data_IF_092003467471
#
_entry.id   IF_092003467471
#
_cell.length_a   1.000
_cell.length_b   1.000
_cell.length_c   1.000
_cell.angle_alpha   90.00
_cell.angle_beta   90.00
_cell.angle_gamma   90.00
#
_symmetry.space_group_name_H-M   'P 1'
#
loop_
_entity.id
_entity.type
_entity.pdbx_description
1 polymer ?
#
# COMPACT_ATOMS: atom_id res chain seq x y z
N UNK A 1 5.48 -20.25 13.27
CA UNK A 1 4.74 -21.19 13.56
C UNK A 1 4.36 -22.47 14.18
N UNK A 2 5.00 -23.27 12.96
CA UNK A 2 5.10 -24.94 13.49
C UNK A 2 6.12 -25.02 15.00
N UNK A 3 7.01 -24.45 14.56
CA UNK A 3 8.17 -24.27 16.32
C UNK A 3 7.73 -23.57 17.37
N UNK A 4 6.58 -22.70 17.10
CA UNK A 4 5.30 -21.69 18.49
C UNK A 4 4.73 -22.87 18.59
N UNK A 5 4.21 -23.81 17.80
CA UNK A 5 3.60 -24.98 18.54
C UNK A 5 3.92 -26.30 19.21
N UNK A 6 4.80 -26.28 18.62
CA UNK A 6 6.05 -27.54 19.16
C UNK A 6 6.59 -26.82 20.24
N UNK A 7 6.72 -26.06 21.20
CA UNK A 7 7.14 -25.42 22.27
C UNK A 7 8.17 -24.57 21.87
N UNK A 8 8.52 -24.49 20.94
CA UNK A 8 10.48 -24.13 20.34
C UNK A 8 10.82 -22.58 20.35
N UNK A 9 9.39 -21.94 20.66
CA UNK A 9 9.33 -20.25 20.55
C UNK A 9 8.23 -19.77 21.89
N UNK A 10 8.73 -18.64 22.60
CA UNK A 10 7.61 -18.11 23.01
C UNK A 10 6.47 -17.13 23.22
N UNK A 11 6.87 -16.24 21.99
CA UNK A 11 6.44 -15.70 21.13
C UNK A 11 5.94 -15.80 18.99
N UNK A 12 5.00 -15.79 18.76
CA UNK A 12 4.82 -15.72 17.22
C UNK A 12 4.19 -14.37 16.86
N UNK A 13 4.08 -13.61 15.99
CA UNK A 13 3.64 -13.11 15.20
C UNK A 13 2.40 -13.52 14.50
N UNK A 14 0.89 -13.21 14.50
CA UNK A 14 -0.28 -13.84 14.13
C UNK A 14 -0.34 -14.03 12.73
N UNK A 15 -0.52 -14.85 11.28
CA UNK A 15 -0.49 -14.63 10.15
C UNK A 15 -2.49 -14.64 9.98
N UNK A 16 -3.29 -14.14 9.13
CA UNK A 16 -4.69 -14.28 8.95
C UNK A 16 -4.73 -16.00 8.61
N UNK A 17 -3.96 -16.40 7.81
CA UNK A 17 -4.35 -17.93 7.45
C UNK A 17 -4.71 -19.10 8.60
N UNK A 18 -3.61 -18.46 9.83
CA UNK A 18 -3.36 -19.36 10.98
C UNK A 18 -4.26 -18.85 11.91
N UNK A 19 -4.74 -17.79 12.11
CA UNK A 19 -5.14 -17.09 13.27
C UNK A 19 -6.59 -18.22 14.08
N UNK A 20 -7.20 -18.51 13.16
CA UNK A 20 -8.58 -19.57 13.74
C UNK A 20 -8.27 -20.54 14.25
N UNK A 21 -7.16 -21.22 13.60
CA UNK A 21 -6.26 -22.57 14.06
C UNK A 21 -5.71 -22.25 15.52
N UNK A 22 -4.70 -20.93 15.25
CA UNK A 22 -4.09 -20.75 17.08
C UNK A 22 -5.42 -20.28 17.89
N UNK A 23 -6.29 -19.38 17.58
CA UNK A 23 -7.45 -19.27 18.34
C UNK A 23 -8.22 -20.51 19.20
N UNK A 24 -8.21 -21.56 18.31
CA UNK A 24 -8.62 -22.63 18.86
C UNK A 24 -7.60 -23.73 20.21
N UNK A 25 -6.66 -23.24 19.60
CA UNK A 25 -5.53 -23.67 20.27
C UNK A 25 -4.88 -22.82 21.66
N UNK A 26 -5.71 -21.70 21.81
CA UNK A 26 -5.15 -20.95 22.67
C UNK A 26 -5.01 -21.42 24.34
N UNK A 27 -6.61 -21.74 24.78
CA UNK A 27 -6.71 -22.40 26.18
C UNK A 27 -5.57 -23.88 26.08
N UNK A 28 -5.94 -24.59 25.01
CA UNK A 28 -5.05 -25.97 25.29
C UNK A 28 -3.24 -25.72 25.29
N UNK A 29 -3.21 -25.02 24.26
CA UNK A 29 -1.87 -24.41 23.70
C UNK A 29 -1.15 -23.69 24.89
N UNK A 30 -1.79 -23.32 26.15
CA UNK A 30 -1.18 -22.21 27.57
C UNK A 30 -0.58 -20.94 26.61
N UNK A 31 -1.25 -20.09 25.81
CA UNK A 31 -0.66 -18.98 25.58
C UNK A 31 -1.98 -18.09 25.41
N UNK A 32 -1.76 -16.72 25.09
CA UNK A 32 -2.18 -15.68 24.94
C UNK A 32 -2.32 -14.71 23.13
N UNK A 33 -3.25 -14.69 22.31
CA UNK A 33 -3.49 -14.12 21.43
C UNK A 33 -3.70 -12.47 21.77
N UNK A 34 -2.43 -11.63 21.82
CA UNK A 34 -2.55 -10.24 21.56
C UNK A 34 -3.36 -9.75 20.40
N UNK A 35 -4.28 -8.66 20.41
CA UNK A 35 -4.66 -7.33 19.30
C UNK A 35 -4.01 -6.00 19.81
N UNK A 36 -3.20 -5.39 19.36
CA UNK A 36 -2.19 -4.43 19.05
C UNK A 36 -3.52 -3.04 18.17
N UNK A 37 -4.32 -3.77 17.52
CA UNK A 37 -4.77 -2.96 16.39
C UNK A 37 -4.27 -2.43 15.54
N UNK A 38 -4.60 -1.58 14.35
CA UNK A 38 -4.33 -1.52 12.75
C UNK A 38 -1.93 -1.80 13.03
N UNK A 39 -1.95 -2.66 12.26
CA UNK A 39 -0.25 -2.30 11.92
C UNK A 39 0.10 -1.11 11.40
N UNK A 40 1.31 -0.72 11.59
CA UNK A 40 2.13 0.58 11.14
C UNK A 40 2.09 0.54 9.67
N UNK A 41 2.45 -0.75 8.91
CA UNK A 41 2.64 -1.03 7.14
C UNK A 41 1.36 -0.19 6.41
N UNK A 42 1.80 -0.05 5.41
CA UNK A 42 0.88 0.25 4.27
C UNK A 42 0.97 -1.13 3.35
N UNK A 43 -0.06 -1.19 2.71
CA UNK A 43 -0.53 -1.94 1.20
C UNK A 43 -0.76 -0.56 0.73
N UNK A 44 -0.61 -0.84 -0.75
CA UNK A 44 -0.97 0.03 -1.86
C UNK A 44 -0.47 -0.57 -3.56
N UNK A 45 -1.68 -0.27 -4.44
CA UNK A 45 -1.87 -0.30 -5.74
C UNK A 45 -0.85 0.78 -5.89
N UNK A 46 -0.14 1.06 -6.94
CA UNK A 46 0.34 2.10 -7.81
C UNK A 46 0.63 1.82 -9.48
N UNK A 47 0.74 2.60 -10.22
CA UNK A 47 1.32 3.03 -11.56
C UNK A 47 2.53 3.59 -11.75
N UNK A 48 2.85 3.34 -12.41
CA UNK A 48 4.17 3.80 -12.90
C UNK A 48 4.00 5.56 -13.89
N UNK A 49 4.43 6.50 -13.31
CA UNK A 49 3.51 7.87 -13.49
C UNK A 49 4.07 8.25 -14.37
N UNK A 50 5.98 8.02 -14.81
CA UNK A 50 7.11 8.63 -15.53
C UNK A 50 6.58 8.60 -16.81
N UNK A 51 6.96 10.03 -17.14
CA UNK A 51 6.90 10.59 -18.63
C UNK A 51 8.46 10.49 -19.24
N UNK A 52 9.45 9.94 -18.49
CA UNK A 52 11.11 10.18 -19.23
C UNK A 52 11.07 9.41 -19.69
N UNK A 53 12.46 9.26 -20.66
CA UNK A 53 12.82 8.37 -21.58
C UNK A 53 14.10 8.05 -21.11
N UNK A 54 14.53 6.85 -21.43
CA UNK A 54 16.40 6.48 -21.28
C UNK A 54 16.71 6.00 -22.45
N UNK A 55 17.55 7.07 -23.21
CA UNK A 55 18.42 6.30 -25.10
C UNK A 55 17.46 6.14 -25.60
N UNK A 56 16.61 7.78 -25.88
CA UNK A 56 15.02 7.75 -26.90
C UNK A 56 13.92 6.58 -26.70
N UNK A 57 14.02 6.09 -25.41
CA UNK A 57 12.90 4.52 -25.26
C UNK A 57 11.96 5.50 -23.95
N UNK A 58 10.77 5.31 -24.25
CA UNK A 58 10.02 5.70 -22.71
C UNK A 58 10.25 5.07 -22.25
N UNK A 59 10.06 5.25 -20.43
CA UNK A 59 9.88 4.00 -19.47
C UNK A 59 8.78 3.44 -19.22
N UNK A 60 7.68 4.31 -19.74
CA UNK A 60 6.07 3.52 -19.93
C UNK A 60 5.74 3.86 -21.18
N UNK A 61 5.50 3.02 -21.73
CA UNK A 61 4.04 3.21 -23.21
C UNK A 61 3.60 4.04 -23.30
N UNK A 62 3.61 5.13 -24.44
CA UNK A 62 2.77 6.25 -24.66
C UNK A 62 1.29 6.27 -23.88
N UNK A 63 0.98 5.30 -24.59
CA UNK A 63 -0.58 4.85 -24.24
C UNK A 63 -1.02 4.90 -23.08
N UNK A 64 -0.03 3.55 -22.37
CA UNK A 64 -0.41 3.59 -20.48
C UNK A 64 -0.25 4.53 -20.24
N UNK A 65 1.15 5.76 -20.13
CA UNK A 65 1.59 6.92 -19.57
C UNK A 65 0.22 7.87 -19.61
N UNK A 66 -0.69 8.07 -20.91
CA UNK A 66 -1.44 9.03 -20.85
C UNK A 66 -2.59 8.47 -20.05
N UNK A 67 -3.01 6.95 -19.67
CA UNK A 67 -4.06 6.40 -18.92
C UNK A 67 -3.69 6.74 -17.36
N UNK A 68 -2.30 6.66 -17.52
CA UNK A 68 -2.06 6.29 -15.69
C UNK A 68 -1.91 7.42 -15.22
N UNK A 69 -1.62 8.51 -16.31
CA UNK A 69 -1.20 9.93 -15.95
C UNK A 69 -2.79 10.97 -15.21
N UNK A 70 -3.75 10.15 -16.35
CA UNK A 70 -5.15 10.95 -15.72
C UNK A 70 -5.57 10.67 -14.09
N UNK A 71 -5.84 11.52 -13.53
CA UNK A 71 -6.80 11.39 -12.27
C UNK A 71 -7.71 10.37 -12.09
N UNK A 72 -8.94 11.03 -12.81
CA UNK A 72 -9.67 10.31 -12.97
C UNK A 72 -9.98 8.94 -13.66
N UNK A 73 -8.97 8.51 -14.44
CA UNK A 73 -8.41 7.23 -14.13
C UNK A 73 -8.08 6.35 -12.96
N UNK A 74 -7.07 6.77 -12.36
CA UNK A 74 -6.53 6.39 -10.91
C UNK A 74 -8.10 6.90 -9.81
N UNK A 75 -8.46 7.68 -9.76
CA UNK A 75 -10.10 7.46 -9.14
C UNK A 75 -10.68 6.30 -9.56
N UNK A 76 -10.87 6.49 -10.82
CA UNK A 76 -12.16 5.18 -11.20
C UNK A 76 -11.45 3.80 -10.68
N UNK A 77 -9.88 3.41 -10.69
CA UNK A 77 -9.79 2.65 -10.40
C UNK A 77 -9.67 1.82 -8.94
N UNK A 78 -9.50 3.25 -8.43
CA UNK A 78 -9.29 3.03 -6.86
C UNK A 78 -11.17 2.83 -6.26
N UNK A 79 -11.99 3.43 -7.18
CA UNK A 79 -13.47 3.03 -6.69
C UNK A 79 -14.00 1.36 -7.13
N UNK A 80 -13.04 0.85 -8.57
CA UNK A 80 -13.55 -0.19 -9.13
C UNK A 80 -12.41 -1.62 -7.72
N UNK A 81 -11.99 -0.79 -6.96
CA UNK A 81 -11.15 -1.89 -6.22
C UNK A 81 -12.12 -2.36 -4.86
N UNK A 82 -12.22 -3.74 -4.46
CA UNK A 82 -13.12 -4.32 -3.51
C UNK A 82 -12.57 -4.63 -2.70
N UNK A 83 -11.99 -3.41 -1.65
CA UNK A 83 -11.24 -3.54 0.08
C UNK A 83 -12.12 -4.22 0.75
N UNK A 84 -13.49 -4.42 0.78
CA UNK A 84 -14.13 -5.47 1.28
C UNK A 84 -14.34 -6.59 1.64
N UNK A 85 -14.02 -7.40 0.12
CA UNK A 85 -14.17 -8.69 -0.06
C UNK A 85 -11.99 -8.96 0.16
N UNK A 86 -11.25 -8.19 0.17
CA UNK A 86 -10.03 -8.11 0.37
C UNK A 86 -10.01 -8.40 1.97
N UNK A 87 -10.89 -8.13 3.17
CA UNK A 87 -10.66 -8.03 4.15
C UNK A 87 -10.96 -9.16 4.66
N UNK A 88 -12.12 -9.52 3.92
CA UNK A 88 -12.66 -11.04 4.20
C UNK A 88 -12.10 -12.03 3.67
N UNK A 89 -11.60 -12.04 2.63
CA UNK A 89 -10.88 -13.60 1.71
C UNK A 89 -9.39 -13.66 2.06
N UNK A 90 -8.95 -12.54 2.42
CA UNK A 90 -7.47 -12.30 2.52
C UNK A 90 -6.87 -12.26 3.37
N UNK A 91 -7.41 -11.30 4.58
CA UNK A 91 -7.39 -10.90 6.05
C UNK A 91 -8.12 -12.03 7.01
N UNK A 92 -9.04 -12.68 6.15
CA UNK A 92 -9.86 -13.41 7.38
C UNK A 92 -10.57 -12.93 8.53
N UNK A 93 -11.35 -11.42 7.81
CA UNK A 93 -11.52 -10.41 8.89
C UNK A 93 -10.55 -9.25 9.99
N UNK A 94 -9.28 -9.48 9.61
CA UNK A 94 -8.15 -9.89 10.56
C UNK A 94 -7.55 -8.16 9.78
N UNK A 95 -8.24 -7.07 9.02
CA UNK A 95 -7.56 -6.22 8.02
C UNK A 95 -8.21 -5.05 8.43
N UNK A 96 -7.54 -3.60 8.62
CA UNK A 96 -8.20 -2.46 8.61
C UNK A 96 -7.88 -2.48 7.06
N UNK A 97 -9.16 -1.08 6.65
CA UNK A 97 -8.61 -0.15 5.38
C UNK A 97 -7.52 0.80 5.88
N UNK A 98 -6.23 1.20 4.82
CA UNK A 98 -5.56 1.70 4.86
C UNK A 98 -6.53 3.37 3.76
N UNK A 99 -6.83 4.53 3.89
CA UNK A 99 -7.09 5.39 3.00
C UNK A 99 -6.07 6.06 2.82
N UNK A 100 -4.28 6.49 3.34
CA UNK A 100 -3.76 7.38 3.37
C UNK A 100 -2.59 7.35 3.85
N UNK A 101 -1.38 7.66 2.78
CA UNK A 101 -0.01 7.34 3.45
C UNK A 101 0.66 7.12 5.04
N UNK A 102 0.05 7.82 5.81
CA UNK A 102 0.01 7.79 7.08
C UNK A 102 -0.36 6.28 7.90
N UNK A 103 0.38 6.21 8.89
CA UNK A 103 0.10 4.86 9.31
C UNK A 103 -1.53 5.22 10.39
N UNK A 104 -2.52 4.67 10.09
CA UNK A 104 -3.73 4.50 11.15
C UNK A 104 -2.91 4.68 13.05
N UNK A 105 -2.23 4.26 13.37
CA UNK A 105 -1.97 4.77 14.72
C UNK A 105 -1.08 5.65 15.20
N UNK A 106 -0.74 6.19 13.82
CA UNK A 106 0.15 7.54 13.96
C UNK A 106 -0.74 8.74 14.71
N UNK A 107 0.05 9.85 15.38
CA UNK A 107 -1.16 10.93 16.15
C UNK A 107 -1.31 11.82 14.14
N UNK A 108 -0.67 11.86 13.48
CA UNK A 108 -0.83 12.44 12.44
C UNK A 108 -1.38 12.27 11.33
N UNK A 109 -2.36 10.89 11.41
CA UNK A 109 -3.04 10.27 10.69
C UNK A 109 -4.42 11.29 10.70
N UNK A 110 -4.90 11.54 9.75
CA UNK A 110 -5.94 12.27 9.36
C UNK A 110 -7.34 11.33 8.73
N UNK A 111 -8.56 10.84 9.74
CA UNK A 111 -9.07 10.11 9.37
C UNK A 111 -10.37 10.92 8.49
N UNK A 112 -11.18 9.53 7.95
CA UNK A 112 -11.96 10.38 6.42
C UNK A 112 -13.15 10.84 7.19
N UNK A 113 -13.50 11.01 7.72
CA UNK A 113 -14.30 11.84 8.82
C UNK A 113 -14.13 13.25 9.05
N UNK A 114 -12.49 13.74 8.78
CA UNK A 114 -12.52 15.11 8.52
C UNK A 114 -12.15 15.86 7.42
N UNK A 115 -13.01 15.13 6.42
CA UNK A 115 -13.57 15.33 5.07
C UNK A 115 -12.49 15.35 3.84
N UNK A 116 -11.46 14.16 4.04
CA UNK A 116 -10.40 13.66 3.03
C UNK A 116 -11.41 13.07 2.28
N UNK A 117 -10.92 12.66 0.70
CA UNK A 117 -11.77 12.00 -0.38
C UNK A 117 -11.66 10.52 0.15
N UNK A 118 -12.58 9.74 -0.19
CA UNK A 118 -12.67 8.40 -0.09
C UNK A 118 -13.27 7.76 -1.52
N UNK A 119 -13.13 6.34 -1.10
CA UNK A 119 -12.98 6.15 -2.66
C UNK A 119 -13.97 4.57 -2.02
N UNK A 120 -15.18 4.32 -1.53
CA UNK A 120 -15.76 2.85 -1.07
C UNK A 120 -16.06 2.28 -2.68
N UNK A 121 -15.60 0.87 -2.24
CA UNK A 121 -15.95 0.21 -4.10
C UNK A 121 -17.41 0.33 -4.24
N UNK A 122 -17.31 0.91 -5.39
CA UNK A 122 -18.09 1.22 -6.46
C UNK A 122 -18.24 1.11 -8.05
N UNK A 123 -18.48 -0.25 -8.36
CA UNK A 123 -17.81 -0.28 -9.70
C UNK A 123 -18.97 0.34 -10.92
N UNK A 124 -20.17 1.26 -10.80
CA UNK A 124 -20.70 1.82 -11.43
C UNK A 124 -19.97 3.45 -11.65
N UNK A 125 -20.03 3.74 -10.57
CA UNK A 125 -19.27 5.23 -10.08
C UNK A 125 -17.74 5.04 -10.85
N UNK A 126 -17.06 4.01 -10.98
CA UNK A 126 -15.97 3.77 -11.58
C UNK A 126 -16.26 4.03 -13.18
N UNK A 127 -17.11 2.82 -13.72
CA UNK A 127 -17.46 3.02 -14.96
C UNK A 127 -17.83 4.83 -15.14
N UNK A 128 -18.58 5.54 -14.65
CA UNK A 128 -19.08 6.66 -15.03
C UNK A 128 -17.62 7.44 -15.29
N UNK A 129 -16.71 7.68 -14.05
CA UNK A 129 -15.39 7.87 -14.44
C UNK A 129 -14.66 7.89 -15.52
N UNK A 130 -14.52 6.99 -16.14
CA UNK A 130 -13.80 5.70 -17.28
C UNK A 130 -14.63 6.73 -18.25
N UNK A 131 -16.12 6.66 -18.37
CA UNK A 131 -16.60 7.21 -19.77
C UNK A 131 -16.74 8.83 -20.21
N UNK A 132 -16.38 9.44 -18.52
CA UNK A 132 -16.49 10.94 -18.17
C UNK A 132 -14.72 11.30 -18.82
N UNK A 133 -14.40 10.20 -18.67
CA UNK A 133 -12.70 10.64 -18.84
C UNK A 133 -12.59 10.43 -20.38
N UNK A 134 -13.12 9.96 -21.11
CA UNK A 134 -13.13 9.54 -22.57
C UNK A 134 -12.74 8.07 -23.19
N UNK A 135 -12.99 7.27 -21.97
CA UNK A 135 -12.89 6.31 -22.56
C UNK A 135 -14.41 4.92 -22.70
N UNK A 136 -14.63 4.50 -23.55
CA UNK A 136 -15.75 3.83 -24.34
C UNK A 136 -15.47 2.06 -23.94
N UNK A 137 -16.80 1.38 -24.05
CA UNK A 137 -16.93 -0.01 -23.79
C UNK A 137 -16.94 -0.59 -25.55
N UNK A 138 -16.51 -1.29 -25.57
CA UNK A 138 -16.40 -2.36 -27.06
C UNK A 138 -17.54 -3.52 -26.89
N UNK A 139 -17.90 -3.74 -28.10
CA UNK A 139 -18.82 -4.96 -28.34
C UNK A 139 -19.12 -5.91 -27.28
N UNK A 140 -17.45 -6.15 -26.73
CA UNK A 140 -16.88 -7.63 -25.69
C UNK A 140 -17.39 -7.04 -24.29
N UNK A 141 -17.75 -5.57 -24.23
CA UNK A 141 -17.70 -4.95 -22.73
C UNK A 141 -16.06 -4.53 -22.26
N UNK A 142 -15.09 -4.72 -22.82
CA UNK A 142 -14.13 -4.20 -22.77
C UNK A 142 -13.66 -2.94 -22.93
N UNK A 143 -13.12 -2.10 -21.95
CA UNK A 143 -12.83 -0.91 -21.79
C UNK A 143 -11.29 -0.51 -22.96
N UNK A 144 -11.78 0.51 -23.57
CA UNK A 144 -11.15 0.90 -24.63
C UNK A 144 -10.82 2.39 -24.60
N UNK A 145 -9.88 3.16 -25.52
CA UNK A 145 -9.32 4.28 -25.33
C UNK A 145 -10.26 5.22 -26.27
N UNK A 146 -9.94 6.44 -26.54
CA UNK A 146 -10.41 7.32 -27.68
C UNK A 146 -10.21 6.98 -28.78
N UNK A 147 -8.85 6.34 -29.08
CA UNK A 147 -8.25 5.49 -29.90
C UNK A 147 -8.45 4.42 -30.73
N UNK A 148 -9.17 3.92 -29.35
CA UNK A 148 -9.51 2.20 -29.92
C UNK A 148 -8.51 1.25 -29.06
N UNK A 149 -7.56 1.84 -28.26
CA UNK A 149 -6.50 0.57 -27.70
C UNK A 149 -7.30 -0.01 -26.67
N UNK A 150 -6.90 -0.99 -26.27
CA UNK A 150 -8.03 -2.05 -25.05
C UNK A 150 -7.03 -1.54 -24.03
N UNK A 151 -7.87 -1.05 -22.72
CA UNK A 151 -7.01 -0.92 -21.59
C UNK A 151 -6.45 -2.07 -21.08
N UNK A 152 -5.42 -2.19 -21.52
CA UNK A 152 -4.63 -3.73 -20.31
C UNK A 152 -3.53 -3.03 -19.78
N UNK A 153 -2.88 -3.69 -19.09
CA UNK A 153 -1.32 -3.47 -18.45
C UNK A 153 -1.16 -4.81 -17.12
N UNK A 154 0.25 -4.84 -17.11
CA UNK A 154 1.20 -5.46 -16.41
C UNK A 154 1.33 -5.20 -14.79
N UNK A 155 0.96 -5.90 -13.46
CA UNK A 155 0.71 -5.99 -12.63
C UNK A 155 1.45 -6.94 -12.22
N UNK A 156 2.39 -6.57 -11.71
CA UNK A 156 3.74 -7.23 -10.63
C UNK A 156 3.83 -6.62 -8.93
N UNK A 157 4.35 -7.79 -8.48
CA UNK A 157 4.57 -8.21 -7.09
C UNK A 157 5.49 -8.99 -6.72
N UNK A 158 6.03 -9.11 -5.67
CA UNK A 158 7.05 -10.03 -5.77
C UNK A 158 6.51 -11.36 -4.78
N UNK A 159 6.90 -12.19 -5.23
CA UNK A 159 6.95 -13.54 -5.10
C UNK A 159 7.22 -14.19 -4.04
N UNK A 160 6.12 -15.24 -3.13
CA UNK A 160 6.34 -15.85 -1.88
C UNK A 160 5.59 -15.00 -1.32
N UNK A 161 5.36 -13.43 -0.83
CA UNK A 161 4.43 -13.03 -0.13
C UNK A 161 3.17 -13.12 -0.51
N UNK A 162 2.48 -14.83 -0.01
CA UNK A 162 1.14 -14.73 -0.06
C UNK A 162 -0.28 -13.68 0.18
N UNK A 163 0.08 -12.99 0.63
CA UNK A 163 -0.44 -11.46 0.73
C UNK A 163 -1.11 -10.62 -0.19
N UNK A 164 0.11 -10.52 -0.84
CA UNK A 164 0.64 -9.20 -1.68
C UNK A 164 0.03 -9.84 -3.58
N UNK A 165 0.23 -11.59 -3.38
CA UNK A 165 0.22 -12.36 -4.50
C UNK A 165 -1.81 -12.18 -4.72
N UNK A 166 -2.11 -12.61 -3.31
CA UNK A 166 -3.77 -12.41 -3.28
C UNK A 166 -4.31 -11.35 -3.57
N UNK A 167 -3.71 -9.84 -3.25
CA UNK A 167 -4.16 -8.69 -3.34
C UNK A 167 -4.18 -8.54 -4.79
N UNK A 168 -2.73 -8.92 -5.28
CA UNK A 168 -3.01 -8.56 -6.70
C UNK A 168 -3.87 -9.51 -7.88
N UNK A 169 -4.27 -10.56 -7.45
CA UNK A 169 -5.39 -11.51 -8.04
C UNK A 169 -6.60 -10.88 -8.12
N UNK A 170 -7.05 -10.56 -6.55
CA UNK A 170 -8.42 -9.59 -6.28
C UNK A 170 -8.43 -8.39 -6.82
N UNK A 171 -7.55 -7.56 -7.22
CA UNK A 171 -7.34 -6.40 -7.53
C UNK A 171 -7.59 -6.82 -9.59
N UNK A 172 -6.62 -7.64 -10.21
CA UNK A 172 -7.37 -7.97 -11.26
C UNK A 172 -8.55 -8.40 -11.39
N UNK A 173 -8.91 -9.22 -10.72
CA UNK A 173 -10.69 -9.86 -11.19
C UNK A 173 -11.75 -8.47 -11.19
N UNK A 174 -11.14 -7.59 -10.18
CA UNK A 174 -11.91 -5.96 -9.81
C UNK A 174 -11.86 -5.54 -10.48
N UNK A 175 -10.71 -5.08 -11.18
CA UNK A 175 -10.80 -4.37 -12.65
C UNK A 175 -11.14 -5.11 -13.88
N UNK A 176 -11.12 -6.43 -14.06
CA UNK A 176 -12.49 -7.20 -15.21
C UNK A 176 -13.71 -6.39 -15.20
N UNK A 177 -13.86 -6.27 -14.03
CA UNK A 177 -15.79 -6.34 -13.92
C UNK A 177 -15.70 -4.91 -14.27
N UNK A 178 -14.87 -4.01 -14.58
CA UNK A 178 -14.81 -2.34 -15.07
C UNK A 178 -14.30 -2.49 -16.36
N UNK A 179 -14.20 -3.59 -17.15
CA UNK A 179 -13.50 -3.77 -18.17
C UNK A 179 -12.28 -3.65 -18.85
N UNK A 180 -11.20 -3.44 -17.46
CA UNK A 180 -9.87 -3.33 -17.68
C UNK A 180 -9.16 -4.84 -17.78
N UNK A 181 -8.27 -5.25 -18.48
CA UNK A 181 -7.43 -6.15 -18.48
C UNK A 181 -6.30 -6.32 -17.70
N UNK A 182 -5.83 -7.34 -16.80
CA UNK A 182 -4.69 -6.59 -15.85
C UNK A 182 -3.73 -8.40 -15.91
N UNK A 183 -3.12 -8.20 -16.67
CA UNK A 183 -2.36 -9.35 -16.94
C UNK A 183 -0.75 -9.48 -15.40
N UNK A 184 -1.48 -10.29 -14.45
CA UNK A 184 -0.98 -10.28 -12.81
C UNK A 184 0.47 -11.51 -12.77
N UNK A 185 1.43 -11.05 -12.65
CA UNK A 185 2.85 -11.53 -12.55
C UNK A 185 3.73 -11.53 -11.69
N UNK A 186 3.52 -12.17 -10.23
CA UNK A 186 4.74 -11.85 -9.15
C UNK A 186 5.99 -12.36 -9.76
N UNK A 187 6.91 -11.51 -9.17
CA UNK A 187 8.70 -11.77 -9.58
C UNK A 187 9.35 -11.72 -8.51
N UNK A 188 10.08 -12.62 -8.59
CA UNK A 188 11.24 -12.71 -7.67
C UNK A 188 11.93 -11.66 -6.89
N UNK A 189 11.86 -11.01 -5.22
CA UNK A 189 12.11 -10.48 -5.50
C UNK A 189 13.20 -9.32 -5.53
N UNK A 190 14.60 -9.56 -6.17
CA UNK A 190 15.64 -9.16 -6.49
C UNK A 190 15.23 -8.62 -7.84
N UNK A 191 14.85 -8.93 -8.84
CA UNK A 191 14.13 -8.75 -9.91
C UNK A 191 13.01 -7.81 -9.86
N UNK A 192 11.98 -8.12 -9.21
CA UNK A 192 11.10 -6.34 -8.59
C UNK A 192 12.00 -5.14 -7.86
N UNK A 193 12.96 -5.19 -7.73
CA UNK A 193 13.69 -4.13 -6.88
C UNK A 193 14.40 -3.75 -8.05
N UNK A 194 15.35 -4.69 -9.24
CA UNK A 194 15.98 -3.93 -10.45
C UNK A 194 14.67 -3.63 -11.21
N UNK A 195 13.82 -3.74 -11.81
CA UNK A 195 12.38 -3.15 -12.29
C UNK A 195 12.08 -2.12 -11.93
N UNK A 196 11.74 -1.67 -10.10
CA UNK A 196 11.63 -0.40 -9.43
C UNK A 196 12.48 0.91 -9.62
N UNK A 197 14.24 0.14 -9.21
CA UNK A 197 14.64 1.12 -9.07
C UNK A 197 15.75 1.58 -10.20
N UNK A 198 16.30 0.38 -10.74
CA UNK A 198 17.24 0.56 -11.95
C UNK A 198 16.74 0.47 -13.03
N UNK A 199 16.05 -0.32 -13.60
CA UNK A 199 15.74 -0.21 -15.01
C UNK A 199 14.21 0.60 -15.65
N UNK A 200 13.01 1.29 -14.37
CA UNK A 200 12.29 1.54 -14.07
C UNK A 200 11.21 0.80 -15.70
N UNK A 201 11.27 -0.28 -15.83
CA UNK A 201 10.29 -1.09 -16.92
C UNK A 201 9.40 -1.64 -16.08
N UNK A 202 8.44 -1.26 -15.97
CA UNK A 202 7.15 -1.83 -15.14
C UNK A 202 6.31 -0.64 -15.61
N UNK A 203 4.77 -1.19 -14.70
CA UNK A 203 3.65 -0.47 -15.65
C UNK A 203 2.70 -0.05 -14.17
N UNK A 204 2.30 -1.16 -13.33
CA UNK A 204 1.62 -1.44 -11.91
C UNK A 204 2.21 -2.36 -11.27
N UNK A 205 2.11 -1.74 -10.26
CA UNK A 205 2.92 -2.09 -8.66
C UNK A 205 1.79 -2.61 -7.65
N UNK A 206 2.04 -3.88 -7.21
CA UNK A 206 1.35 -3.81 -5.23
C UNK A 206 2.55 -4.00 -4.59
N UNK A 207 2.77 -3.20 -3.83
CA UNK A 207 3.70 -3.45 -3.02
C UNK A 207 3.05 -2.47 -1.44
N UNK A 208 4.28 -2.87 -0.31
CA UNK A 208 3.85 -2.29 0.84
C UNK A 208 5.16 -1.56 1.62
N UNK A 209 5.10 -0.76 2.47
CA UNK A 209 6.04 -0.55 3.11
C UNK A 209 6.16 -0.30 4.45
N UNK A 210 6.81 -0.51 5.34
CA UNK A 210 6.77 -0.28 6.78
C UNK A 210 5.99 1.40 7.39
N UNK A 211 5.68 1.40 7.41
CA UNK A 211 5.25 2.71 8.28
C UNK A 211 5.62 2.80 9.59
N UNK A 212 5.54 4.06 10.32
CA UNK A 212 5.88 4.62 11.91
C UNK A 212 4.90 5.73 12.42
N UNK A 213 5.22 5.66 13.63
CA UNK A 213 4.22 6.65 14.14
C UNK A 213 4.68 8.45 13.98
N UNK A 214 6.17 8.30 13.28
CA UNK A 214 5.97 9.71 12.65
C UNK A 214 6.08 9.89 10.97
N UNK A 215 5.27 10.91 10.62
CA UNK A 215 5.06 10.48 9.10
C UNK A 215 6.72 11.08 8.50
N UNK A 216 7.30 11.77 9.35
CA UNK A 216 9.05 12.37 8.10
C UNK A 216 10.10 10.91 8.56
N UNK A 217 9.38 9.58 8.67
CA UNK A 217 10.16 8.32 8.48
C UNK A 217 10.15 7.58 7.32
N UNK A 218 8.98 8.67 6.58
CA UNK A 218 8.42 8.15 5.29
C UNK A 218 8.67 9.35 4.06
N UNK A 219 9.89 10.25 4.46
CA UNK A 219 10.05 11.19 3.62
C UNK A 219 10.49 11.13 2.63
N UNK A 220 11.71 9.72 2.27
CA UNK A 220 12.22 9.61 1.09
C UNK A 220 11.59 8.94 -0.21
N UNK A 221 9.58 8.64 0.82
CA UNK A 221 8.74 8.43 -0.45
C UNK A 221 8.49 9.56 -1.25
N UNK A 222 8.35 10.84 -0.79
CA UNK A 222 7.85 11.75 -0.73
C UNK A 222 8.33 12.87 -1.45
N UNK A 223 10.02 12.88 -1.28
CA UNK A 223 10.52 13.82 -1.59
C UNK A 223 10.94 13.47 -3.17
N UNK A 224 11.42 14.42 -3.95
CA UNK A 224 10.85 14.00 -5.44
C UNK A 224 12.64 13.37 -5.82
N UNK A 225 13.44 13.53 -5.04
CA UNK A 225 14.89 12.24 -4.82
C UNK A 225 14.96 11.77 -4.38
N UNK A 226 13.92 11.12 -3.65
CA UNK A 226 14.03 9.88 -2.76
C UNK A 226 14.30 8.79 -3.57
N UNK A 227 14.87 7.83 -2.79
CA UNK A 227 14.99 6.37 -3.62
C UNK A 227 14.02 5.48 -3.58
N UNK A 228 12.47 6.06 -2.89
CA UNK A 228 11.21 5.27 -2.36
C UNK A 228 9.92 6.22 -3.33
N UNK A 229 10.39 7.03 -4.10
CA UNK A 229 9.51 7.78 -4.92
C UNK A 229 9.22 7.10 -6.15
N UNK A 230 8.77 6.12 -5.52
CA UNK A 230 8.37 4.91 -6.97
C UNK A 230 7.09 5.22 -7.83
N UNK A 231 6.47 6.22 -7.68
CA UNK A 231 5.67 6.25 -8.78
C UNK A 231 5.77 7.11 -9.75
N UNK A 232 6.85 7.92 -9.72
CA UNK A 232 7.76 9.33 -10.44
C UNK A 232 9.23 8.61 -10.96
N UNK A 233 9.95 7.57 -10.12
CA UNK A 233 11.29 8.23 -9.87
C UNK A 233 12.37 8.46 -10.77
N UNK A 234 13.26 9.13 -10.40
CA UNK A 234 14.12 9.84 -11.61
C UNK A 234 15.46 8.59 -11.62
N UNK A 235 16.27 9.34 -12.25
CA UNK A 235 17.49 8.36 -12.36
C UNK A 235 18.08 8.24 -11.18
N UNK A 236 18.91 7.05 -11.07
CA UNK A 236 19.63 6.95 -9.98
C UNK A 236 20.68 7.38 -9.98
N UNK A 237 21.81 7.36 -8.58
CA UNK A 237 22.95 8.05 -8.49
C UNK A 237 24.06 7.17 -9.76
N UNK A 238 24.70 7.40 -10.34
CA UNK A 238 25.38 7.48 -11.34
C UNK A 238 24.83 7.34 -12.77
N UNK A 239 23.63 7.24 -12.91
CA UNK A 239 22.37 7.00 -14.31
C UNK A 239 22.57 8.41 -15.01
N UNK A 240 22.42 8.19 -16.44
CA UNK A 240 22.12 9.88 -17.22
C UNK A 240 20.76 10.25 -16.72
N UNK A 241 20.23 11.71 -16.51
CA UNK A 241 18.97 12.27 -16.01
C UNK A 241 17.95 11.33 -17.30
N UNK A 242 16.60 11.31 -16.95
CA UNK A 242 15.76 10.98 -17.70
C UNK A 242 15.40 12.18 -18.51
N UNK A 243 15.34 12.08 -20.01
CA UNK A 243 14.74 12.92 -21.09
C UNK A 243 13.55 13.29 -20.83
N UNK A 244 12.81 14.32 -20.41
CA UNK A 244 11.28 14.39 -20.53
C UNK A 244 10.64 14.12 -18.99
N UNK A 245 12.15 13.51 -17.82
CA UNK A 245 11.10 13.62 -16.61
C UNK A 245 10.65 14.66 -16.21
N UNK A 246 9.29 14.78 -15.58
CA UNK A 246 8.45 15.71 -14.99
C UNK A 246 7.84 15.29 -13.51
N UNK A 247 8.01 16.06 -12.95
CA UNK A 247 6.95 16.21 -11.34
C UNK A 247 5.98 17.13 -11.41
N UNK A 248 5.10 16.59 -11.20
CA UNK A 248 3.58 17.53 -11.38
C UNK A 248 3.92 18.55 -10.14
N UNK A 249 2.89 19.86 -9.77
CA UNK A 249 2.50 20.38 -8.99
C UNK A 249 2.16 20.17 -7.56
N UNK A 250 1.17 18.94 -7.93
CA UNK A 250 0.70 18.44 -6.32
C UNK A 250 1.54 17.52 -6.11
N UNK A 251 3.00 17.05 -6.76
CA UNK A 251 3.79 15.72 -6.28
C UNK A 251 4.98 16.91 -5.46
N UNK A 252 5.69 17.83 -6.39
CA UNK A 252 6.48 18.95 -5.38
C UNK A 252 5.73 19.61 -4.61
N UNK A 253 4.51 19.97 -4.12
CA UNK A 253 3.47 20.45 -3.15
C UNK A 253 3.63 19.63 -1.85
N UNK A 254 3.50 18.16 -2.50
CA UNK A 254 3.86 16.93 -1.33
C UNK A 254 5.32 17.42 -0.83
N UNK A 255 6.50 17.28 -1.69
CA UNK A 255 7.68 17.40 -1.04
C UNK A 255 7.51 18.40 -0.46
N UNK A 256 7.16 19.54 -0.21
CA UNK A 256 7.32 20.59 0.34
C UNK A 256 7.06 20.56 1.62
N UNK A 257 5.52 20.43 1.62
CA UNK A 257 4.66 19.55 2.91
C UNK A 257 5.86 18.94 3.55
N UNK A 258 6.28 17.63 3.72
CA UNK A 258 7.12 17.10 3.88
C UNK A 258 8.26 17.78 4.73
N UNK A 259 8.62 18.50 3.53
CA UNK A 259 9.92 19.33 4.20
C UNK A 259 9.50 20.47 5.58
N UNK A 260 8.45 21.39 5.13
CA UNK A 260 7.96 22.11 6.16
C UNK A 260 7.06 21.44 7.68
N UNK A 261 6.58 20.20 7.89
CA UNK A 261 6.15 19.66 8.59
C UNK A 261 7.49 18.86 9.46
N UNK A 262 8.43 18.24 8.97
CA UNK A 262 10.80 18.27 9.10
C UNK A 262 10.71 19.22 10.20
N UNK A 263 10.01 20.63 9.82
CA UNK A 263 10.85 21.83 9.93
C UNK A 263 10.07 22.90 11.58
N UNK A 264 8.93 22.03 11.47
CA UNK A 264 7.29 22.63 12.18
C UNK A 264 7.49 22.41 13.77
N UNK A 265 7.75 22.78 14.86
CA UNK A 265 7.98 22.12 15.98
C UNK A 265 6.67 22.50 17.12
N UNK A 266 5.15 23.18 16.46
CA UNK A 266 4.20 23.32 16.99
C UNK A 266 3.69 21.49 16.30
N UNK A 267 3.09 20.81 17.27
CA UNK A 267 2.33 20.08 16.94
C UNK A 267 1.29 19.81 16.11
N UNK A 268 0.19 20.72 16.33
CA UNK A 268 -0.78 21.23 15.72
C UNK A 268 -0.93 21.91 14.62
N UNK A 269 0.32 22.81 14.13
CA UNK A 269 0.56 23.04 12.53
C UNK A 269 1.26 22.08 11.90
N UNK A 270 2.14 20.79 12.26
CA UNK A 270 2.62 19.81 11.87
C UNK A 270 1.37 18.84 11.34
N UNK A 271 0.87 18.98 12.23
CA UNK A 271 -0.85 17.98 11.98
C UNK A 271 -1.02 18.24 10.84
N UNK A 272 -1.42 20.05 10.61
CA UNK A 272 -2.22 20.32 9.37
C UNK A 272 -1.21 20.02 8.55
N UNK A 273 -0.23 20.57 8.36
CA UNK A 273 0.88 20.51 7.21
C UNK A 273 0.86 18.72 6.42
N UNK A 274 0.49 17.48 7.51
CA UNK A 274 0.65 15.90 7.09
C UNK A 274 -0.98 15.74 6.97
N UNK A 275 -1.91 16.53 7.49
CA UNK A 275 -3.09 16.55 6.63
C UNK A 275 -3.50 16.70 5.40
N UNK A 276 -2.71 18.57 4.82
CA UNK A 276 -2.52 18.69 3.72
C UNK A 276 -1.85 17.22 2.51
N UNK A 277 -0.97 16.63 3.10
CA UNK A 277 -0.38 15.68 2.55
C UNK A 277 -1.32 14.39 2.06
N UNK A 278 -1.72 14.01 3.14
CA UNK A 278 -2.62 13.50 2.96
C UNK A 278 -4.58 13.52 1.82
N UNK A 279 -4.69 14.77 1.84
CA UNK A 279 -5.45 15.35 1.05
C UNK A 279 -4.93 15.45 -0.52
N UNK A 280 -3.73 15.85 -0.66
CA UNK A 280 -3.34 16.02 -2.01
C UNK A 280 -3.24 13.99 -2.57
N UNK A 281 -2.53 13.50 -1.67
CA UNK A 281 -2.70 12.09 -2.04
C UNK A 281 -4.10 11.00 -1.92
N UNK A 282 -4.78 11.63 -1.54
CA UNK A 282 -6.17 11.48 -1.69
C UNK A 282 -7.12 11.82 -2.78
N UNK A 283 -6.32 12.88 -3.55
CA UNK A 283 -6.76 13.40 -4.96
C UNK A 283 -6.53 12.79 -5.71
N UNK A 284 -5.52 13.05 -5.86
CA UNK A 284 -4.13 12.63 -6.86
C UNK A 284 -3.92 11.41 -7.07
N UNK A 285 -4.16 9.94 -5.87
CA UNK A 285 -3.56 9.20 -5.96
C UNK A 285 -3.06 8.34 -6.44
N UNK A 286 -1.66 9.11 -6.52
CA UNK A 286 -0.18 8.37 -7.38
C UNK A 286 0.39 6.86 -5.95
N UNK A 287 -0.36 6.86 -4.99
CA UNK A 287 -0.55 5.41 -4.26
C UNK A 287 -1.90 5.01 -3.81
N UNK A 288 -2.94 4.12 -4.40
CA UNK A 288 -3.93 3.33 -4.24
C UNK A 288 -3.80 2.43 -2.97
N UNK A 289 -3.83 3.38 -1.90
CA UNK A 289 -4.41 2.36 -0.46
C UNK A 289 -4.91 1.11 -0.17
N UNK A 290 -4.81 0.54 0.28
CA UNK A 290 -5.32 -1.38 0.29
C UNK A 290 -5.96 -1.60 1.75
N UNK A 291 -5.92 -2.26 2.44
CA UNK A 291 -6.00 -3.12 3.73
C UNK A 291 -4.70 -3.42 4.22
N UNK A 292 -4.55 -3.36 5.52
CA UNK A 292 -3.17 -3.63 6.38
C UNK A 292 -3.67 -4.50 7.18
N UNK A 293 -3.12 -5.25 7.72
CA UNK A 293 -2.85 -6.48 9.01
C UNK A 293 -3.06 -6.10 9.95
N UNK A 294 -4.48 -6.36 10.93
CA UNK A 294 -4.06 -6.07 12.42
C UNK A 294 -2.48 -6.69 12.72
N UNK A 295 -1.89 -5.56 14.05
CA UNK A 295 -0.97 -6.45 15.05
C UNK A 295 -1.09 -7.10 15.65
N UNK A 296 -1.17 -8.83 15.22
CA UNK A 296 -1.59 -9.47 16.30
C UNK A 296 -0.31 -10.62 16.62
N UNK A 297 -0.30 -11.12 17.79
CA UNK A 297 1.26 -11.97 18.75
C UNK A 297 0.55 -12.93 19.38
N UNK A 298 0.69 -14.52 19.44
CA UNK A 298 0.39 -15.45 20.29
C UNK A 298 1.61 -15.58 21.26
N UNK A 299 1.33 -15.24 22.57
CA UNK A 299 2.80 -15.15 23.46
C UNK A 299 2.54 -16.04 24.60
N UNK A 300 2.96 -17.74 25.29
CA UNK A 300 3.05 -18.34 25.98
C UNK A 300 2.66 -17.73 27.17
N UNK A 301 1.59 -18.21 28.22
CA UNK A 301 1.25 -17.70 29.22
C UNK A 301 2.38 -17.93 30.60
N UNK A 302 3.24 -18.54 29.65
CA UNK A 302 4.78 -18.33 30.86
C UNK A 302 5.50 -17.02 30.60
N UNK A 303 4.96 -16.55 30.26
CA UNK A 303 5.58 -14.90 29.83
C UNK A 303 4.70 -14.16 30.67
N UNK A 304 4.49 -13.78 32.09
CA UNK A 304 3.76 -12.90 32.56
C UNK A 304 3.77 -11.34 32.84
N UNK A 305 3.07 -10.53 33.03
CA UNK A 305 3.66 -8.92 32.28
C UNK A 305 2.84 -8.71 31.22
N UNK A 306 3.05 -8.86 30.24
CA UNK A 306 2.69 -8.93 28.97
C UNK A 306 1.73 -7.84 28.88
N UNK A 307 2.36 -6.42 28.04
CA UNK A 307 1.96 -5.69 27.32
C UNK A 307 1.92 -5.44 26.01
N UNK A 308 0.81 -5.58 25.10
CA UNK A 308 1.03 -6.06 23.82
C UNK A 308 0.64 -4.26 23.24
N UNK A 309 1.21 -3.83 22.50
CA UNK A 309 1.40 -2.23 21.14
C UNK A 309 1.62 -3.13 19.46
N UNK A 310 1.05 -2.34 18.47
CA UNK A 310 1.38 -2.83 17.13
C UNK A 310 2.57 -1.89 17.41
N UNK A 311 3.32 -1.23 18.31
CA UNK A 311 4.73 -0.06 18.13
C UNK A 311 5.73 -1.39 18.86
N UNK A 312 5.36 -1.78 20.16
CA UNK A 312 6.71 -2.24 20.54
C UNK A 312 6.32 -3.92 20.45
N UNK A 313 5.24 -4.49 19.90
CA UNK A 313 5.51 -6.03 19.87
C UNK A 313 5.07 -6.52 21.18
N UNK A 314 5.44 -8.36 21.80
CA UNK A 314 4.78 -8.27 22.99
C UNK A 314 6.18 -8.22 23.86
N UNK A 315 7.31 -7.60 23.51
CA UNK A 315 8.19 -7.72 24.40
C UNK A 315 8.85 -6.38 24.59
N UNK A 316 8.05 -5.35 24.47
CA UNK A 316 8.46 -4.08 24.63
C UNK A 316 8.88 -3.25 26.21
N UNK A 317 7.91 -3.83 26.66
CA UNK A 317 8.04 -3.65 28.30
C UNK A 317 8.66 -4.79 29.29
N UNK A 318 10.25 -5.43 28.30
CA UNK A 318 10.76 -6.67 29.05
C UNK A 318 11.51 -6.42 30.06
N UNK A 319 11.65 -4.97 30.37
CA UNK A 319 12.15 -5.14 31.84
C UNK A 319 11.24 -5.19 33.04
N UNK A 320 9.71 -5.54 32.79
CA UNK A 320 8.72 -5.59 33.50
C UNK A 320 8.54 -7.23 33.40
N UNK A 321 8.59 -7.74 32.33
CA UNK A 321 8.73 -9.53 32.31
C UNK A 321 8.80 -10.37 33.25
N UNK A 322 8.35 -11.19 33.47
CA UNK A 322 8.97 -12.47 34.46
C UNK A 322 8.25 -14.09 33.54
N UNK A 323 9.53 -15.15 34.31
CA UNK A 323 8.56 -15.87 33.93
C UNK A 323 8.34 -16.92 34.72
N UNK A 324 7.15 -17.28 34.83
CA UNK A 324 6.75 -18.56 35.26
C UNK A 324 7.64 -19.53 35.50
N UNK A 325 8.28 -19.77 36.88
CA UNK A 325 8.90 -20.88 37.10
C UNK A 325 8.21 -22.12 36.80
N UNK A 326 9.15 -23.10 36.28
CA UNK A 326 8.75 -24.58 35.93
C UNK A 326 8.04 -25.12 37.63
#
# INVERSE_FOLDING_TARGET
FLQFRSGGLDSVGVQPDFFSLLKREEERGNFTIYNGGPSLGTNFFFFNLNQGSRAGKPLVDPVRSRWFNDVAFRQAISYGIDRETMINNIFQGLGEPQTSPISVPSPFFAPPEMGLRTYPYNPDQAKELLLAAGFRYNSAGELVDAEGNRVRFNLITNSGNKIRESIGAQIKNDLEKIGIQVDFQPLAFNALVDRLTDSLDWEACVLGLTGGLDPNGGANVWLLDGALHAFNQQAGPGQDPLEGWQAADWEKRIADLYIQAAQEVDEAKRFELYKETQRLTQEYLPFIYLINNLSLSAVRNTVEGVQYTAIGGAFWNIYELTLQSS
#
